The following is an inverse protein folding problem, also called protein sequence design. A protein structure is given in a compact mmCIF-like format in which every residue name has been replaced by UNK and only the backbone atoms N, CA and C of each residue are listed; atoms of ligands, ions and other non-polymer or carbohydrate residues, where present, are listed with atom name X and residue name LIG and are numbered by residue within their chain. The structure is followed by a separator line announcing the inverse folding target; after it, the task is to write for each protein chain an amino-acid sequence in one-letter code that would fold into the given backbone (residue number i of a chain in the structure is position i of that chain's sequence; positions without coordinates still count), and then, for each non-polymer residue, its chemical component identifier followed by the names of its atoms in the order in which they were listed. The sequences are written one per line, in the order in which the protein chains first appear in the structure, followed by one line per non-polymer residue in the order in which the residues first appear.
data_IF_432486303140
#
_entry.id   IF_432486303140
#
_cell.length_a   1.000
_cell.length_b   1.000
_cell.length_c   1.000
_cell.angle_alpha   90.00
_cell.angle_beta   90.00
_cell.angle_gamma   90.00
#
_symmetry.space_group_name_H-M   'P 1'
#
loop_
_entity.id
_entity.type
_entity.pdbx_description
1 polymer ?
#
# COMPACT_ATOMS: atom_id res chain seq x y z
N UNK A 1 -57.53 -28.08 -37.29
CA UNK A 1 -56.57 -27.35 -37.03
C UNK A 1 -56.65 -27.41 -35.62
N UNK A 2 -55.33 -27.88 -35.03
CA UNK A 2 -54.70 -28.03 -33.46
C UNK A 2 -53.64 -26.67 -33.57
N UNK A 3 -53.77 -25.95 -32.70
CA UNK A 3 -52.59 -24.78 -32.32
C UNK A 3 -51.72 -25.85 -31.13
N UNK A 4 -50.95 -26.09 -31.24
CA UNK A 4 -49.91 -26.30 -30.21
C UNK A 4 -49.13 -25.26 -29.88
N UNK A 5 -49.46 -24.42 -28.32
CA UNK A 5 -48.92 -23.94 -27.54
C UNK A 5 -47.33 -23.71 -27.07
N UNK A 6 -46.38 -23.75 -27.17
CA UNK A 6 -45.15 -24.33 -26.47
C UNK A 6 -45.11 -23.38 -25.11
N UNK A 7 -45.53 -24.10 -24.05
CA UNK A 7 -45.16 -23.94 -22.69
C UNK A 7 -44.97 -24.35 -22.07
N UNK A 8 -43.16 -25.02 -22.01
CA UNK A 8 -42.64 -26.35 -21.34
C UNK A 8 -41.07 -26.19 -21.58
N UNK A 9 -40.00 -25.26 -21.38
CA UNK A 9 -38.95 -25.25 -21.52
C UNK A 9 -38.29 -24.19 -21.51
N UNK A 10 -38.79 -23.90 -20.20
CA UNK A 10 -38.11 -22.78 -18.49
C UNK A 10 -37.66 -22.91 -17.38
N UNK A 11 -37.92 -24.44 -17.29
CA UNK A 11 -37.72 -24.80 -15.85
C UNK A 11 -37.02 -25.86 -15.50
N UNK A 12 -35.90 -26.08 -16.00
CA UNK A 12 -34.75 -26.58 -15.62
C UNK A 12 -33.76 -26.12 -15.21
N UNK A 13 -33.59 -24.76 -16.22
CA UNK A 13 -32.42 -24.28 -16.15
C UNK A 13 -32.31 -23.34 -14.57
N UNK A 14 -33.38 -23.08 -13.81
CA UNK A 14 -33.46 -21.90 -12.83
C UNK A 14 -32.84 -23.16 -11.52
N UNK A 15 -33.02 -23.95 -11.11
CA UNK A 15 -32.43 -25.30 -10.23
C UNK A 15 -31.17 -25.82 -10.16
N UNK A 16 -29.95 -24.79 -11.24
CA UNK A 16 -28.42 -25.55 -11.05
C UNK A 16 -27.49 -24.10 -10.69
N UNK A 17 -28.09 -23.59 -10.34
CA UNK A 17 -27.29 -22.48 -9.51
C UNK A 17 -27.55 -22.08 -7.52
N UNK A 18 -28.05 -22.74 -7.25
CA UNK A 18 -28.16 -22.61 -5.30
C UNK A 18 -26.95 -23.97 -5.07
N UNK A 19 -25.84 -23.84 -5.60
CA UNK A 19 -24.88 -24.97 -4.68
C UNK A 19 -23.69 -23.74 -4.64
N UNK A 20 -23.79 -22.39 -4.53
CA UNK A 20 -22.70 -21.81 -3.73
C UNK A 20 -22.57 -21.86 -2.34
N UNK A 21 -21.47 -22.95 -2.43
CA UNK A 21 -20.69 -23.41 -1.43
C UNK A 21 -20.48 -22.47 -0.66
N UNK A 22 -21.17 -22.07 0.72
CA UNK A 22 -20.68 -21.67 1.78
C UNK A 22 -19.26 -21.75 2.03
N UNK A 23 -18.07 -21.27 1.39
CA UNK A 23 -17.00 -21.46 1.90
C UNK A 23 -17.25 -20.85 3.50
N UNK A 24 -17.26 -20.99 3.79
CA UNK A 24 -16.87 -20.63 5.62
C UNK A 24 -15.61 -20.58 5.74
N UNK A 25 -15.05 -19.24 5.54
CA UNK A 25 -14.12 -19.11 6.52
C UNK A 25 -13.34 -19.97 7.43
N UNK A 26 -12.59 -20.98 7.16
CA UNK A 26 -11.85 -22.16 8.08
C UNK A 26 -10.88 -20.65 8.89
N UNK A 27 -11.41 -20.54 10.29
CA UNK A 27 -10.51 -19.97 10.74
C UNK A 27 -9.23 -20.89 10.92
N UNK A 28 -8.50 -20.19 10.96
CA UNK A 28 -7.09 -20.64 11.23
C UNK A 28 -6.89 -20.93 12.61
N UNK A 29 -6.89 -22.41 13.09
CA UNK A 29 -6.65 -22.27 14.43
C UNK A 29 -5.39 -21.77 14.70
N UNK A 30 -5.78 -20.70 15.73
CA UNK A 30 -4.76 -19.88 16.13
C UNK A 30 -4.09 -20.76 17.02
N UNK A 31 -2.84 -21.34 17.56
CA UNK A 31 -2.07 -22.14 18.35
C UNK A 31 -0.66 -21.57 18.93
N UNK A 32 -0.53 -22.24 20.50
CA UNK A 32 0.31 -21.36 21.26
C UNK A 32 1.20 -22.56 21.72
N UNK A 33 2.74 -22.62 20.90
CA UNK A 33 3.44 -23.48 21.74
C UNK A 33 4.04 -23.29 23.25
N UNK A 34 3.39 -23.82 24.44
CA UNK A 34 3.85 -24.09 25.42
C UNK A 34 4.98 -25.18 26.33
N UNK A 35 5.68 -25.14 27.10
CA UNK A 35 6.77 -25.74 27.29
C UNK A 35 6.88 -25.07 29.50
N UNK A 36 6.45 -26.20 30.09
CA UNK A 36 7.02 -26.01 31.15
C UNK A 36 7.30 -27.22 32.40
N UNK A 37 7.56 -27.12 33.10
CA UNK A 37 7.95 -28.32 34.24
C UNK A 37 7.38 -28.73 35.46
N UNK A 38 7.15 -30.28 35.72
CA UNK A 38 5.88 -30.65 36.91
C UNK A 38 7.08 -31.13 37.80
N UNK A 39 6.50 -30.72 39.03
CA UNK A 39 7.24 -31.59 39.57
C UNK A 39 6.00 -32.16 41.03
N UNK A 40 6.44 -33.26 41.75
CA UNK A 40 5.59 -33.54 42.99
C UNK A 40 6.29 -32.87 43.83
N UNK A 41 5.28 -32.71 44.99
CA UNK A 41 5.02 -32.07 46.37
C UNK A 41 6.74 -31.98 47.36
N UNK A 42 7.63 -33.00 46.86
CA UNK A 42 8.75 -33.57 47.76
C UNK A 42 9.93 -32.87 46.46
N UNK A 43 9.22 -31.90 45.21
CA UNK A 43 10.40 -31.38 44.33
C UNK A 43 10.64 -32.61 43.44
N UNK A 44 10.56 -33.74 43.16
CA UNK A 44 11.02 -34.82 42.57
C UNK A 44 10.24 -34.38 40.95
N UNK A 45 11.14 -34.64 39.60
CA UNK A 45 10.39 -34.55 38.90
C UNK A 45 9.22 -35.95 38.32
N UNK A 46 8.26 -35.61 37.98
CA UNK A 46 6.74 -35.91 37.46
C UNK A 46 7.12 -36.63 36.60
N UNK A 47 7.04 -38.34 35.98
CA UNK A 47 6.82 -38.29 34.59
C UNK A 47 5.74 -39.21 34.65
N UNK A 48 4.92 -39.46 33.19
CA UNK A 48 3.17 -39.57 33.19
C UNK A 48 2.59 -38.98 32.30
N UNK A 49 1.37 -39.51 32.39
CA UNK A 49 0.11 -38.90 31.42
C UNK A 49 -0.41 -37.72 32.74
N UNK A 50 -1.10 -36.10 32.84
CA UNK A 50 -1.63 -35.69 33.31
C UNK A 50 -2.74 -35.31 32.36
N UNK A 51 -4.41 -34.72 33.16
CA UNK A 51 -4.96 -33.52 32.68
C UNK A 51 -4.48 -32.10 33.03
N UNK A 52 -4.70 -31.55 32.17
CA UNK A 52 -3.93 -30.26 32.49
C UNK A 52 -5.14 -29.38 31.85
N UNK A 53 -5.42 -27.80 32.40
CA UNK A 53 -6.74 -27.05 32.48
C UNK A 53 -5.49 -25.91 32.10
N UNK A 54 -5.61 -24.68 31.26
CA UNK A 54 -4.74 -23.88 30.83
C UNK A 54 -5.98 -22.48 30.94
N UNK A 55 -5.61 -21.52 31.21
CA UNK A 55 -6.44 -20.57 31.00
C UNK A 55 -6.00 -19.03 31.15
N UNK A 56 -6.06 -18.44 30.03
CA UNK A 56 -5.87 -16.53 30.16
C UNK A 56 -6.86 -15.88 30.72
N UNK A 57 -6.28 -15.12 31.44
CA UNK A 57 -6.39 -13.63 32.45
C UNK A 57 -5.96 -12.44 31.66
N UNK A 58 -6.58 -11.27 32.41
CA UNK A 58 -6.30 -10.25 31.64
C UNK A 58 -5.44 -9.31 33.36
N UNK A 59 -5.58 -10.18 34.21
CA UNK A 59 -4.66 -9.45 35.39
C UNK A 59 -3.64 -10.99 36.05
N UNK A 60 -2.63 -10.40 36.65
CA UNK A 60 -1.93 -11.44 37.31
C UNK A 60 -3.02 -12.73 38.90
N UNK A 61 -3.33 -11.37 38.88
CA UNK A 61 -4.46 -11.91 39.99
C UNK A 61 -5.78 -11.50 39.92
N UNK A 62 -6.89 -11.93 40.53
CA UNK A 62 -8.06 -11.88 39.97
C UNK A 62 -8.68 -11.47 38.25
N UNK A 63 -9.23 -10.62 37.89
CA UNK A 63 -8.95 -10.45 36.55
C UNK A 63 -10.64 -11.15 35.65
N UNK A 64 -10.78 -11.03 34.27
CA UNK A 64 -11.55 -11.52 33.73
C UNK A 64 -10.95 -12.61 32.71
N UNK A 65 -11.70 -13.97 32.96
CA UNK A 65 -11.25 -14.87 32.27
C UNK A 65 -11.37 -14.63 30.63
N UNK A 66 -10.48 -14.85 30.13
CA UNK A 66 -10.30 -14.35 27.81
C UNK A 66 -10.56 -15.49 27.58
N UNK A 67 -9.88 -16.72 28.11
CA UNK A 67 -9.85 -17.99 27.04
C UNK A 67 -9.12 -19.07 28.06
N UNK A 68 -10.20 -20.71 27.85
CA UNK A 68 -9.98 -21.69 28.71
C UNK A 68 -9.32 -22.87 27.88
N UNK A 69 -8.91 -24.02 28.20
CA UNK A 69 -8.99 -24.87 27.47
C UNK A 69 -8.30 -25.98 28.14
N UNK A 70 -9.40 -27.25 27.86
CA UNK A 70 -8.86 -28.42 28.90
C UNK A 70 -7.86 -29.70 28.08
N UNK A 71 -6.97 -30.21 28.24
CA UNK A 71 -6.26 -30.90 27.73
C UNK A 71 -6.22 -32.20 28.40
N UNK A 72 -6.68 -33.38 28.45
CA UNK A 72 -6.69 -34.65 29.12
C UNK A 72 -5.34 -35.60 29.18
N UNK A 73 -4.29 -35.39 27.81
CA UNK A 73 -3.57 -36.06 27.45
C UNK A 73 -1.97 -35.47 27.67
N UNK A 74 -1.80 -34.71 28.97
CA UNK A 74 -0.55 -33.83 28.49
C UNK A 74 0.53 -35.02 29.07
N UNK A 75 1.68 -35.31 28.09
CA UNK A 75 2.49 -36.25 28.39
C UNK A 75 4.04 -35.48 29.17
N UNK A 76 4.04 -35.71 30.18
CA UNK A 76 5.41 -35.17 30.80
C UNK A 76 6.59 -36.54 31.34
N UNK A 77 7.77 -36.09 30.98
CA UNK A 77 9.05 -36.55 30.57
C UNK A 77 10.17 -36.24 31.88
N UNK A 78 10.29 -36.58 32.71
CA UNK A 78 11.44 -36.32 33.57
C UNK A 78 11.24 -34.77 33.97
N UNK A 79 10.06 -34.57 34.38
CA UNK A 79 9.29 -33.30 34.58
C UNK A 79 9.11 -32.06 34.03
N UNK A 80 9.22 -32.31 32.57
CA UNK A 80 9.37 -31.73 31.43
C UNK A 80 7.92 -31.91 30.66
N UNK A 81 7.42 -31.21 30.40
CA UNK A 81 6.26 -31.24 29.11
C UNK A 81 6.51 -29.75 28.30
N UNK A 82 5.40 -30.71 26.71
CA UNK A 82 5.61 -29.27 25.63
C UNK A 82 3.60 -29.88 25.51
N UNK A 83 3.15 -28.65 25.25
CA UNK A 83 2.09 -28.39 24.45
C UNK A 83 1.60 -27.51 23.57
N UNK A 84 0.90 -27.78 22.80
CA UNK A 84 0.05 -26.64 22.47
C UNK A 84 -1.38 -26.08 22.21
N UNK A 85 -1.23 -25.20 22.87
CA UNK A 85 -2.65 -24.39 23.35
C UNK A 85 -3.18 -23.91 22.17
N UNK A 86 -4.54 -23.80 21.89
CA UNK A 86 -5.44 -23.67 21.56
C UNK A 86 -5.63 -24.70 20.24
N UNK A 87 -5.71 -25.83 20.67
CA UNK A 87 -5.81 -27.32 19.77
C UNK A 87 -6.88 -28.16 20.28
N UNK A 88 -7.36 -27.84 21.42
CA UNK A 88 -8.83 -27.81 21.62
C UNK A 88 -9.46 -26.96 21.62
N UNK A 89 -9.39 -26.25 22.01
CA UNK A 89 -10.55 -24.64 21.98
C UNK A 89 -9.87 -23.48 21.23
N UNK A 90 -9.82 -23.27 20.10
CA UNK A 90 -8.83 -22.06 19.37
C UNK A 90 -8.84 -20.91 20.19
N UNK A 91 -7.48 -20.24 20.32
CA UNK A 91 -7.52 -18.84 20.18
C UNK A 91 -8.10 -17.72 19.57
N UNK A 92 -8.75 -17.06 20.11
CA UNK A 92 -9.45 -15.74 19.13
C UNK A 92 -8.24 -14.94 19.05
N UNK A 93 -7.95 -13.94 17.94
CA UNK A 93 -7.48 -13.20 17.77
C UNK A 93 -7.08 -12.12 18.87
N UNK A 94 -9.03 -11.30 18.89
CA UNK A 94 -9.30 -10.72 20.11
C UNK A 94 -8.62 -10.92 21.60
N UNK A 95 -7.89 -11.58 21.56
CA UNK A 95 -7.13 -11.66 22.66
C UNK A 95 -5.63 -11.54 22.94
N UNK A 96 -5.18 -10.93 21.95
CA UNK A 96 -4.14 -10.41 21.59
C UNK A 96 -3.78 -9.28 21.11
N UNK A 97 -5.04 -8.77 20.69
CA UNK A 97 -5.44 -7.71 19.59
C UNK A 97 -5.96 -6.89 19.89
N UNK A 98 -6.12 -5.40 19.51
CA UNK A 98 -7.17 -4.20 19.78
C UNK A 98 -7.94 -4.59 20.53
N UNK A 99 -7.82 -4.32 22.13
CA UNK A 99 -9.15 -3.69 22.91
C UNK A 99 -8.83 -2.40 22.51
N UNK A 100 -10.27 -2.18 22.17
CA UNK A 100 -10.49 -0.54 22.49
C UNK A 100 -10.70 0.19 23.88
N UNK A 101 -9.82 1.19 24.00
CA UNK A 101 -9.40 1.11 25.60
C UNK A 101 -11.23 1.57 26.37
N UNK A 102 -11.88 0.88 27.36
CA UNK A 102 -12.58 1.31 27.61
C UNK A 102 -12.62 2.32 28.74
N UNK A 103 -13.24 3.44 27.54
CA UNK A 103 -13.38 4.88 28.00
C UNK A 103 -13.45 5.53 27.15
N UNK A 104 -13.29 5.14 25.57
CA UNK A 104 -12.47 6.16 24.76
C UNK A 104 -13.82 6.25 23.61
N UNK A 105 -14.72 6.81 24.28
CA UNK A 105 -16.31 7.54 23.57
C UNK A 105 -16.42 8.91 23.06
N UNK A 106 -14.95 9.31 22.47
CA UNK A 106 -15.17 10.44 21.61
C UNK A 106 -16.18 10.70 20.15
N UNK A 107 -17.42 11.15 20.30
CA UNK A 107 -18.17 11.37 19.35
C UNK A 107 -17.64 12.48 18.76
N UNK A 108 -17.53 12.93 17.64
CA UNK A 108 -17.20 13.43 16.46
C UNK A 108 -17.87 13.47 15.08
N UNK A 109 -18.24 14.29 15.01
CA UNK A 109 -19.02 14.39 13.42
C UNK A 109 -18.50 14.74 12.17
N UNK A 110 -17.30 13.64 11.64
CA UNK A 110 -16.97 13.80 10.41
C UNK A 110 -16.92 12.65 10.04
N UNK A 111 -17.24 11.31 9.54
CA UNK A 111 -16.59 10.27 8.21
C UNK A 111 -15.44 9.28 9.06
N UNK A 112 -16.74 8.10 8.80
CA UNK A 112 -15.63 6.85 8.97
C UNK A 112 -14.75 6.90 10.37
N UNK A 113 -15.70 5.62 10.85
CA UNK A 113 -14.60 5.22 12.55
C UNK A 113 -13.77 4.43 12.00
N UNK A 114 -12.54 4.49 12.23
CA UNK A 114 -11.34 3.42 11.66
C UNK A 114 -10.78 3.28 13.59
N UNK A 115 -11.07 2.46 13.80
CA UNK A 115 -10.16 2.56 15.52
C UNK A 115 -8.59 2.23 14.87
N UNK A 116 -8.08 3.15 15.56
CA UNK A 116 -6.48 3.21 15.51
C UNK A 116 -6.26 2.32 17.00
N UNK A 117 -6.05 1.28 17.12
CA UNK A 117 -5.46 0.46 18.07
C UNK A 117 -4.26 1.63 18.79
N UNK A 118 -4.39 2.20 19.87
CA UNK A 118 -3.24 2.42 20.45
C UNK A 118 -2.54 1.24 20.84
N UNK A 119 -1.44 0.95 20.63
CA UNK A 119 -0.66 -0.26 20.89
C UNK A 119 -0.20 -0.17 22.17
N UNK A 120 -0.85 0.34 23.23
CA UNK A 120 -0.89 0.53 24.93
C UNK A 120 -0.19 -0.82 25.01
N UNK A 121 0.85 -0.64 26.15
CA UNK A 121 1.74 -1.91 26.50
C UNK A 121 0.78 -2.43 27.90
N UNK A 122 -0.48 -2.15 27.89
CA UNK A 122 -1.26 -2.14 29.05
C UNK A 122 -2.09 -3.77 29.23
N UNK A 123 -2.32 -4.32 27.45
CA UNK A 123 -2.75 -5.87 27.50
C UNK A 123 -1.90 -6.69 27.74
N UNK A 124 -1.67 -6.93 28.64
CA UNK A 124 -1.04 -8.16 29.97
C UNK A 124 -1.42 -9.47 30.08
N UNK A 125 -1.50 -10.20 29.27
CA UNK A 125 -2.17 -11.73 28.89
C UNK A 125 -1.23 -12.53 30.16
N UNK A 126 -2.40 -13.33 31.28
CA UNK A 126 -1.85 -13.84 32.36
C UNK A 126 -2.18 -15.57 32.52
N UNK A 127 -1.12 -16.74 32.31
CA UNK A 127 -1.34 -17.73 31.80
C UNK A 127 -1.74 -18.54 32.94
N UNK A 128 -2.63 -19.27 33.46
CA UNK A 128 -3.10 -19.97 34.78
C UNK A 128 -3.41 -21.30 34.38
N UNK A 129 -2.06 -22.09 35.11
CA UNK A 129 -2.08 -23.60 34.94
C UNK A 129 -2.80 -24.77 35.91
N UNK A 130 -3.55 -25.42 35.73
CA UNK A 130 -4.51 -26.35 36.87
C UNK A 130 -4.28 -27.87 36.31
N UNK A 131 -3.35 -28.58 37.10
CA UNK A 131 -2.99 -30.01 36.81
C UNK A 131 -4.05 -30.82 37.99
N UNK A 132 -4.90 -31.47 37.08
CA UNK A 132 -6.04 -32.69 37.78
C UNK A 132 -6.30 -32.52 39.26
N UNK A 133 -7.70 -31.69 39.15
CA UNK A 133 -8.14 -31.30 40.21
C UNK A 133 -7.82 -30.41 41.59
N UNK A 134 -6.23 -30.52 41.70
CA UNK A 134 -5.27 -29.55 42.37
C UNK A 134 -6.00 -28.22 42.39
N UNK A 135 -5.47 -27.45 42.92
CA UNK A 135 -5.55 -25.70 43.16
C UNK A 135 -4.56 -25.42 42.22
N UNK A 136 -5.10 -24.53 41.26
CA UNK A 136 -4.92 -23.88 40.14
C UNK A 136 -2.81 -23.41 40.47
N UNK A 137 -2.09 -23.19 40.14
CA UNK A 137 -0.74 -23.16 40.55
C UNK A 137 -0.93 -21.56 40.52
N UNK A 138 -0.10 -20.99 41.09
CA UNK A 138 0.31 -19.62 41.29
C UNK A 138 1.96 -18.94 41.80
N UNK A 139 2.15 -17.81 41.55
CA UNK A 139 1.57 -17.02 40.85
C UNK A 139 1.06 -17.30 39.30
N UNK A 140 0.07 -16.48 38.73
CA UNK A 140 -0.11 -16.71 36.98
C UNK A 140 1.58 -16.17 36.37
N UNK A 141 1.64 -16.80 35.32
CA UNK A 141 2.99 -16.77 34.63
C UNK A 141 2.67 -15.51 33.44
N UNK A 142 3.15 -14.42 33.45
CA UNK A 142 2.80 -13.34 32.73
C UNK A 142 3.14 -13.70 31.22
N UNK A 143 2.37 -14.16 30.35
CA UNK A 143 2.88 -14.17 28.33
C UNK A 143 3.77 -12.91 28.03
N UNK A 144 4.62 -12.92 28.59
CA UNK A 144 5.91 -12.09 27.44
C UNK A 144 6.28 -12.00 25.94
N UNK A 145 6.76 -11.45 25.09
CA UNK A 145 6.76 -10.67 24.13
C UNK A 145 7.31 -11.93 22.70
N UNK A 146 6.93 -13.75 23.47
CA UNK A 146 7.20 -14.50 22.77
C UNK A 146 6.18 -14.74 21.02
N UNK A 147 5.56 -14.29 21.97
CA UNK A 147 4.04 -13.52 20.41
C UNK A 147 4.26 -12.66 19.42
N UNK A 148 5.63 -12.20 19.64
CA UNK A 148 6.20 -11.59 18.74
C UNK A 148 6.49 -12.21 17.14
N UNK A 149 6.44 -13.14 17.16
CA UNK A 149 6.61 -14.10 15.77
C UNK A 149 5.02 -14.21 15.49
N UNK A 150 4.32 -14.05 16.06
CA UNK A 150 3.06 -14.01 15.11
C UNK A 150 2.37 -12.68 14.76
N UNK A 151 3.68 -11.35 14.88
CA UNK A 151 3.40 -10.05 14.60
C UNK A 151 3.54 -9.99 13.34
N UNK A 152 3.93 -11.28 12.27
CA UNK A 152 4.54 -11.14 11.23
C UNK A 152 3.28 -11.52 10.27
N UNK A 153 2.13 -11.47 10.05
CA UNK A 153 0.71 -11.64 9.41
C UNK A 153 0.00 -10.27 9.65
N UNK A 154 0.16 -9.49 10.69
CA UNK A 154 -0.32 -8.14 10.68
C UNK A 154 0.29 -6.71 11.15
N UNK A 155 1.94 -6.93 10.94
CA UNK A 155 3.26 -5.56 10.98
C UNK A 155 2.98 -4.80 10.15
N UNK A 156 1.23 -4.27 9.38
CA UNK A 156 1.65 -2.98 9.06
C UNK A 156 -0.45 -2.44 9.25
N UNK A 157 -0.04 -1.46 9.99
CA UNK A 157 -1.23 -1.31 10.59
C UNK A 157 -2.25 -0.68 9.36
N UNK A 158 -4.24 -0.45 9.52
CA UNK A 158 -4.65 0.18 8.74
C UNK A 158 -4.56 1.28 8.35
N UNK A 159 -4.53 1.39 6.34
CA UNK A 159 -4.41 2.35 6.21
C UNK A 159 -2.74 2.14 5.84
N UNK A 160 -2.48 1.40 6.28
CA UNK A 160 -0.81 1.41 5.89
C UNK A 160 -0.80 1.33 4.10
N UNK A 161 0.47 1.61 3.58
CA UNK A 161 0.62 1.73 1.99
C UNK A 161 1.97 0.60 2.09
N UNK A 162 1.57 -0.49 0.78
CA UNK A 162 2.65 -1.16 0.56
C UNK A 162 2.96 -0.91 -1.19
N UNK A 163 3.97 -1.22 -1.59
CA UNK A 163 4.39 -1.70 -2.92
C UNK A 163 3.99 -3.58 -3.73
N UNK A 164 3.68 -3.33 -4.18
CA UNK A 164 3.58 -4.81 -4.24
C UNK A 164 3.17 -5.43 -5.64
N UNK A 165 4.25 -6.34 -6.17
CA UNK A 165 5.11 -6.72 -7.44
C UNK A 165 3.86 -8.00 -8.21
N UNK A 166 2.89 -8.24 -7.49
CA UNK A 166 1.96 -9.18 -8.07
C UNK A 166 1.11 -8.65 -8.60
N UNK A 167 0.10 -9.38 -9.56
CA UNK A 167 -0.82 -8.80 -10.61
C UNK A 167 -1.75 -8.18 -9.76
N UNK A 168 -2.85 -7.05 -9.81
CA UNK A 168 -3.97 -6.10 -9.73
C UNK A 168 -4.95 -7.68 -8.73
N UNK A 169 -4.87 -8.43 -9.92
CA UNK A 169 -6.21 -9.35 -9.58
C UNK A 169 -6.09 -10.18 -8.61
N UNK A 170 -4.75 -10.57 -8.20
CA UNK A 170 -4.33 -11.20 -6.64
C UNK A 170 -3.79 -10.61 -5.50
N UNK A 171 -4.55 -9.37 -5.47
CA UNK A 171 -4.20 -8.55 -4.76
C UNK A 171 -4.82 -9.38 -3.28
N UNK A 172 -3.96 -9.51 -1.94
CA UNK A 172 -4.71 -10.41 -0.95
C UNK A 172 -5.69 -9.39 -0.33
N UNK A 173 -6.55 -10.93 0.53
CA UNK A 173 -7.29 -10.54 1.18
C UNK A 173 -6.62 -9.50 2.23
N UNK A 174 -7.32 -8.55 2.67
CA UNK A 174 -7.36 -7.41 3.93
C UNK A 174 -6.46 -6.13 3.36
N UNK A 175 -6.10 -6.56 1.83
CA UNK A 175 -5.44 -5.25 1.02
C UNK A 175 -6.97 -4.83 0.05
N UNK A 176 -6.37 -3.53 -0.16
CA UNK A 176 -7.28 -3.04 -1.64
C UNK A 176 -5.75 -1.87 -1.98
N UNK A 177 -6.60 -1.99 -3.81
CA UNK A 177 -5.64 -1.04 -4.38
C UNK A 177 -5.88 0.14 -4.23
N UNK A 178 -4.75 0.45 -4.64
CA UNK A 178 -4.76 2.20 -4.07
C UNK A 178 -5.02 3.38 -5.39
N UNK A 179 -6.29 3.20 -5.61
CA UNK A 179 -7.03 3.84 -6.76
C UNK A 179 -8.17 4.71 -6.60
N UNK A 180 -8.49 5.36 -4.61
CA UNK A 180 -9.56 5.81 -4.78
C UNK A 180 -10.88 5.02 -4.34
N UNK A 181 -11.37 3.91 -4.76
CA UNK A 181 -12.07 2.77 -4.04
C UNK A 181 -12.08 2.79 -2.83
N UNK A 182 -12.63 1.94 -1.98
CA UNK A 182 -12.47 1.45 -0.87
C UNK A 182 -12.22 2.05 0.48
N UNK A 183 -12.02 3.95 -0.01
CA UNK A 183 -10.99 4.41 0.98
C UNK A 183 -10.04 4.78 0.89
N UNK A 184 -9.39 3.85 -0.04
CA UNK A 184 -8.40 4.21 -0.46
C UNK A 184 -7.51 5.38 -1.08
N UNK A 185 -6.18 5.82 -1.15
CA UNK A 185 -5.65 7.21 -1.52
C UNK A 185 -5.85 6.22 -3.22
N UNK A 186 -5.40 7.40 -3.92
CA UNK A 186 -5.11 7.27 -5.72
C UNK A 186 -4.65 7.53 -6.09
N UNK A 187 -3.48 6.71 -5.80
CA UNK A 187 -1.62 6.43 -6.39
C UNK A 187 -1.35 6.06 -7.87
N UNK A 188 -2.57 5.47 -8.66
CA UNK A 188 -1.94 5.31 -10.10
C UNK A 188 -1.29 6.24 -10.88
N UNK A 189 -0.36 5.79 -11.29
CA UNK A 189 0.22 6.58 -12.31
C UNK A 189 1.16 7.92 -11.17
N UNK A 190 1.59 7.47 -10.15
CA UNK A 190 2.07 8.81 -9.48
C UNK A 190 3.53 8.23 -8.63
N UNK A 191 4.07 9.35 -8.83
CA UNK A 191 5.47 9.22 -7.83
C UNK A 191 5.09 9.66 -6.12
N UNK A 192 5.73 9.21 -5.01
CA UNK A 192 5.26 9.31 -4.06
C UNK A 192 6.55 10.48 -3.17
N UNK A 193 5.86 11.63 -2.70
CA UNK A 193 6.53 12.55 -2.41
C UNK A 193 6.28 12.77 -0.83
N UNK A 194 7.43 12.92 0.50
CA UNK A 194 7.23 12.65 1.45
C UNK A 194 6.61 14.18 1.95
N UNK A 195 5.31 14.31 2.80
CA UNK A 195 5.08 15.36 3.27
C UNK A 195 5.87 16.09 3.96
N UNK A 196 5.23 17.10 4.60
CA UNK A 196 6.35 18.08 5.15
C UNK A 196 6.30 19.95 4.71
N UNK A 197 6.56 20.41 5.82
CA UNK A 197 6.39 22.00 5.46
C UNK A 197 7.53 22.59 4.18
N UNK A 198 7.62 24.08 3.89
CA UNK A 198 8.46 24.23 2.85
C UNK A 198 9.96 24.39 3.82
N UNK A 199 10.72 23.98 3.13
CA UNK A 199 12.40 24.59 4.07
C UNK A 199 12.34 26.25 4.47
N UNK A 200 13.28 25.91 5.90
CA UNK A 200 13.69 27.50 6.23
C UNK A 200 13.88 28.38 5.67
N UNK A 201 14.44 28.25 4.58
CA UNK A 201 14.74 29.58 3.34
C UNK A 201 13.72 30.54 2.82
N UNK A 202 12.52 29.34 2.90
CA UNK A 202 11.43 29.36 2.36
C UNK A 202 10.56 28.85 0.94
N UNK A 203 11.72 27.94 0.97
CA UNK A 203 12.18 27.18 -0.68
C UNK A 203 10.95 26.10 -0.47
N UNK A 204 10.34 25.53 -1.54
CA UNK A 204 9.63 23.85 -1.75
C UNK A 204 8.44 24.23 -1.32
N UNK A 205 7.76 23.12 -1.61
CA UNK A 205 5.89 23.23 -1.07
C UNK A 205 5.96 22.43 0.25
N UNK A 206 4.07 23.19 1.04
CA UNK A 206 3.99 22.35 1.91
C UNK A 206 3.30 21.13 1.27
N UNK A 207 3.78 20.37 1.62
CA UNK A 207 3.30 19.36 1.11
C UNK A 207 2.52 18.30 2.26
N UNK A 208 0.86 18.08 2.26
CA UNK A 208 0.24 17.73 3.01
C UNK A 208 -0.37 16.27 2.35
N UNK A 209 -0.92 15.32 3.62
CA UNK A 209 -1.80 14.13 2.75
C UNK A 209 -2.75 14.11 1.57
N UNK A 210 -2.55 13.49 0.45
CA UNK A 210 -3.21 13.78 -0.75
C UNK A 210 -3.33 14.40 -1.44
N UNK A 211 -1.62 15.68 -1.06
CA UNK A 211 -1.50 16.95 -2.48
C UNK A 211 -0.97 15.83 -3.66
N UNK A 212 -1.45 16.52 -4.47
CA UNK A 212 -1.53 15.59 -6.19
C UNK A 212 -0.80 16.80 -6.75
N UNK A 213 0.45 16.70 -7.83
CA UNK A 213 0.85 17.89 -8.57
C UNK A 213 1.73 16.83 -9.40
N UNK A 214 2.58 17.30 -10.70
CA UNK A 214 3.32 17.16 -11.87
C UNK A 214 2.96 16.67 -12.79
N UNK A 215 3.16 16.74 -13.70
CA UNK A 215 3.24 16.18 -15.52
C UNK A 215 4.11 15.08 -15.49
N UNK A 216 3.53 14.07 -16.91
CA UNK A 216 4.48 12.96 -17.27
C UNK A 216 4.78 13.76 -18.23
N UNK A 217 4.64 14.58 -19.07
CA UNK A 217 4.72 15.73 -20.40
C UNK A 217 5.03 16.92 -20.19
N UNK A 218 6.32 17.30 -20.66
CA UNK A 218 6.07 19.00 -20.88
C UNK A 218 6.49 19.25 -21.82
N UNK A 219 5.42 20.71 -22.40
CA UNK A 219 6.38 21.16 -23.51
C UNK A 219 6.50 22.80 -22.84
N UNK A 220 7.71 22.65 -23.27
CA UNK A 220 7.98 24.35 -23.27
C UNK A 220 7.08 26.13 -23.45
N UNK A 221 7.24 26.71 -22.79
CA UNK A 221 6.63 28.07 -22.93
C UNK A 221 7.50 28.93 -23.44
N UNK A 222 6.96 29.57 -24.10
CA UNK A 222 7.53 30.99 -24.58
C UNK A 222 8.89 32.03 -23.66
N UNK A 223 8.02 31.51 -22.11
CA UNK A 223 8.49 32.32 -21.16
C UNK A 223 9.93 31.51 -20.98
N UNK A 224 10.09 30.01 -21.08
CA UNK A 224 11.04 29.15 -20.76
C UNK A 224 12.16 29.18 -21.32
N UNK A 225 11.47 29.97 -22.70
CA UNK A 225 13.17 29.72 -23.63
C UNK A 225 13.84 30.92 -23.47
N UNK A 226 15.25 30.34 -23.38
CA UNK A 226 16.24 31.15 -23.02
C UNK A 226 16.66 32.40 -23.83
N UNK A 227 17.03 33.63 -23.61
CA UNK A 227 16.86 34.85 -24.61
C UNK A 227 17.93 34.64 -25.78
N UNK A 228 17.72 34.55 -26.90
CA UNK A 228 18.76 34.21 -28.50
C UNK A 228 18.68 35.62 -29.15
N UNK A 229 19.04 35.90 -29.73
CA UNK A 229 19.62 36.62 -30.93
C UNK A 229 20.15 36.22 -32.08
N UNK A 230 19.81 36.41 -33.21
CA UNK A 230 20.43 36.49 -34.28
C UNK A 230 21.15 37.75 -34.78
N UNK A 231 22.74 37.68 -34.45
CA UNK A 231 23.76 38.43 -35.43
C UNK A 231 24.35 38.21 -36.58
N UNK A 232 22.50 38.25 -37.33
CA UNK A 232 23.42 37.65 -38.81
C UNK A 232 23.25 39.45 -39.24
N UNK A 233 24.24 39.72 -39.96
CA UNK A 233 24.56 41.07 -40.55
C UNK A 233 23.95 41.19 -41.60
N UNK A 234 22.10 41.48 -41.87
CA UNK A 234 21.50 41.20 -42.28
C UNK A 234 22.30 42.58 -44.09
N UNK A 235 22.80 42.18 -44.76
CA UNK A 235 22.76 43.30 -46.23
C UNK A 235 21.82 43.37 -46.69
N UNK A 236 20.66 43.43 -45.95
CA UNK A 236 19.45 43.62 -46.94
C UNK A 236 19.29 45.27 -47.52
N UNK A 237 19.60 45.33 -48.77
CA UNK A 237 19.60 46.35 -49.27
C UNK A 237 21.09 46.87 -50.39
N UNK A 238 21.43 45.67 -49.96
CA UNK A 238 22.83 45.78 -50.89
C UNK A 238 22.70 44.98 -52.04
N UNK A 239 23.02 45.06 -53.45
CA UNK A 239 22.89 43.99 -54.74
C UNK A 239 24.34 43.95 -54.86
N UNK A 240 24.94 42.25 -55.13
CA UNK A 240 26.00 42.04 -56.04
C UNK A 240 25.79 42.00 -57.25
N UNK A 241 26.36 42.66 -58.17
CA UNK A 241 26.41 42.96 -59.37
C UNK A 241 27.72 42.52 -59.92
N UNK A 242 27.68 42.01 -60.97
CA UNK A 242 28.80 41.74 -62.04
C UNK A 242 28.96 42.62 -63.45
N UNK A 243 29.84 43.52 -63.21
CA UNK A 243 29.84 44.49 -64.68
C UNK A 243 30.98 44.37 -65.19
N UNK A 244 31.78 43.73 -66.66
CA UNK A 244 32.63 43.36 -67.24
C UNK A 244 33.81 42.44 -66.78
N UNK A 245 32.97 41.30 -66.30
CA UNK A 245 33.53 40.32 -65.51
C UNK A 245 34.13 40.43 -63.59
N UNK A 246 33.86 41.87 -63.38
CA UNK A 246 34.19 42.23 -62.02
C UNK A 246 33.17 41.90 -61.05
N UNK A 247 33.47 41.65 -59.58
CA UNK A 247 32.27 41.65 -58.78
C UNK A 247 32.29 43.45 -57.98
N UNK A 248 31.23 43.49 -58.02
CA UNK A 248 30.85 44.97 -57.20
C UNK A 248 29.68 44.92 -56.55
N UNK A 249 29.37 45.84 -55.31
CA UNK A 249 28.64 45.86 -54.70
C UNK A 249 28.10 46.83 -54.18
N UNK A 250 26.84 47.32 -54.77
CA UNK A 250 26.22 49.29 -53.91
C UNK A 250 24.56 48.66 -54.09
N UNK A 251 24.41 49.69 -53.40
CA UNK A 251 23.27 49.72 -52.44
C UNK A 251 21.50 49.54 -53.52
N UNK A 252 21.08 49.33 -53.18
CA UNK A 252 19.31 49.04 -54.74
C UNK A 252 19.24 50.21 -55.16
N UNK A 253 19.74 51.11 -55.24
CA UNK A 253 19.32 52.67 -55.95
C UNK A 253 19.95 52.68 -57.27
N UNK A 254 21.13 52.05 -57.67
CA UNK A 254 22.01 52.50 -58.44
C UNK A 254 21.94 51.17 -59.38
N UNK A 255 21.21 50.55 -59.59
CA UNK A 255 21.74 49.27 -59.90
C UNK A 255 20.47 48.68 -61.53
N UNK A 256 18.94 49.32 -61.51
CA UNK A 256 18.22 48.77 -62.10
C UNK A 256 18.10 49.20 -63.78
N UNK A 257 19.10 49.46 -64.39
CA UNK A 257 19.32 50.36 -65.52
C UNK A 257 20.51 49.72 -66.56
N UNK A 258 21.12 48.23 -66.15
CA UNK A 258 22.67 47.89 -66.81
C UNK A 258 21.81 46.69 -67.28
N UNK A 259 21.82 46.10 -68.55
CA UNK A 259 21.57 44.75 -69.09
C UNK A 259 22.16 44.23 -69.25
N UNK A 260 22.11 42.63 -68.07
CA UNK A 260 22.99 41.88 -68.10
C UNK A 260 22.99 41.66 -66.18
N UNK A 261 22.38 42.13 -65.46
CA UNK A 261 22.00 41.80 -64.16
C UNK A 261 21.38 40.59 -63.89
N UNK A 262 22.41 39.63 -62.85
CA UNK A 262 22.01 38.55 -62.34
C UNK A 262 21.29 38.17 -60.77
N UNK A 263 20.49 38.61 -60.37
CA UNK A 263 19.37 38.76 -59.15
C UNK A 263 20.24 37.72 -58.73
N UNK A 264 21.16 37.76 -57.94
CA UNK A 264 21.86 36.41 -56.85
C UNK A 264 21.27 36.51 -55.43
N UNK A 265 20.24 37.31 -55.48
CA UNK A 265 19.12 36.92 -54.19
C UNK A 265 17.87 36.27 -55.18
N UNK A 266 17.83 35.30 -55.20
CA UNK A 266 16.88 34.15 -54.66
C UNK A 266 15.75 34.99 -52.82
N UNK A 267 14.98 35.46 -53.18
CA UNK A 267 13.96 35.06 -52.10
C UNK A 267 14.07 33.99 -51.48
N UNK A 268 14.53 33.55 -50.82
CA UNK A 268 14.59 32.33 -50.52
C UNK A 268 13.46 32.48 -49.07
N UNK A 269 12.40 32.14 -49.21
CA UNK A 269 11.67 31.54 -48.44
C UNK A 269 12.54 31.27 -47.15
N UNK A 270 12.48 31.92 -46.05
CA UNK A 270 13.66 31.66 -44.54
C UNK A 270 12.20 30.70 -44.09
N UNK A 271 13.09 29.30 -43.94
CA UNK A 271 11.63 28.66 -43.10
C UNK A 271 11.40 29.76 -41.64
N UNK A 272 10.81 30.30 -41.64
CA UNK A 272 10.21 31.12 -40.30
C UNK A 272 9.89 29.37 -39.23
N UNK A 273 10.14 29.37 -38.32
CA UNK A 273 9.73 28.38 -37.22
C UNK A 273 10.70 27.26 -37.42
N UNK A 274 11.89 27.11 -36.70
CA UNK A 274 12.06 26.01 -36.42
C UNK A 274 11.65 25.65 -34.51
N UNK A 275 11.13 24.12 -34.68
CA UNK A 275 10.39 24.59 -33.46
C UNK A 275 9.01 23.66 -33.68
N UNK A 276 8.43 22.67 -33.13
CA UNK A 276 6.88 22.55 -33.46
C UNK A 276 6.53 22.13 -31.95
N UNK A 277 6.73 22.61 -31.05
CA UNK A 277 6.22 22.64 -29.76
C UNK A 277 6.05 21.11 -29.21
N UNK A 278 7.11 19.99 -30.01
CA UNK A 278 6.84 18.95 -28.61
C UNK A 278 6.83 18.77 -27.53
N UNK A 279 6.20 18.34 -27.21
CA UNK A 279 6.10 18.03 -25.19
C UNK A 279 7.31 16.73 -25.63
N UNK A 280 8.05 16.99 -24.14
CA UNK A 280 9.27 15.73 -23.96
C UNK A 280 8.87 14.97 -22.68
N UNK A 281 9.52 13.76 -22.94
CA UNK A 281 8.88 13.12 -21.57
C UNK A 281 9.56 13.53 -19.90
N UNK A 282 9.16 13.54 -19.02
CA UNK A 282 9.35 14.46 -17.97
C UNK A 282 10.02 13.09 -16.98
N UNK A 283 9.38 11.76 -16.82
CA UNK A 283 9.85 11.11 -15.98
C UNK A 283 11.20 10.33 -16.23
N UNK A 284 11.52 10.17 -15.10
CA UNK A 284 13.03 9.17 -14.67
C UNK A 284 13.09 8.27 -15.03
N UNK A 285 13.47 6.65 -15.49
CA UNK A 285 13.47 5.21 -16.09
C UNK A 285 12.71 4.75 -14.68
N UNK A 286 11.71 4.54 -14.37
CA UNK A 286 11.05 3.71 -13.57
C UNK A 286 10.36 2.59 -13.93
N UNK A 287 10.20 1.65 -12.68
CA UNK A 287 9.86 0.24 -12.62
C UNK A 287 8.22 0.20 -12.06
N UNK A 288 7.40 -0.25 -12.85
CA UNK A 288 6.21 0.01 -12.16
C UNK A 288 5.59 -1.48 -10.95
N UNK A 289 4.81 -0.70 -9.88
CA UNK A 289 4.98 -1.79 -9.28
C UNK A 289 3.38 -1.09 -8.59
N UNK A 290 2.35 -1.78 -7.91
CA UNK A 290 0.94 -1.48 -7.55
C UNK A 290 1.00 -1.01 -6.01
N UNK A 291 0.45 -0.25 -5.76
CA UNK A 291 0.28 0.46 -4.05
C UNK A 291 -1.12 -0.32 -3.82
N UNK A 292 -0.77 -1.26 -2.81
CA UNK A 292 -2.02 -1.50 -2.15
C UNK A 292 -1.97 -0.93 -0.62
N UNK A 293 -3.48 -0.77 0.14
CA UNK A 293 -3.48 0.03 1.15
C UNK A 293 -3.53 -1.53 2.35
N UNK A 294 -3.75 -1.75 3.28
CA UNK A 294 -4.36 -2.58 4.40
C UNK A 294 -5.52 -2.27 4.58
N UNK A 295 -6.62 -2.64 4.93
CA UNK A 295 -8.17 -2.28 5.29
C UNK A 295 -8.75 -2.66 6.24
N UNK A 296 -8.62 -4.09 6.24
CA UNK A 296 -8.79 -4.77 7.65
C UNK A 296 -7.64 -6.10 7.69
#
# INVERSE_FOLDING_TARGET
MKKLTFAALLLPLMLLALTASNAQAEIVPQTLSYQGTLATLDGTPFSGVKSMTFRLYDAATAGNLLWEEAQSNVHIVNGRFATVLGSVTPLSNDLFFDKPAAGDAVYDNALHEVPVGTFSDQDQVWLEIQVEGDSPMSPRQQLNSVPFAYKAENGIPYGGIIMWSGTVANIPDGWALCDGTNGTPNLKGRFVVNVGPPYSDGSGTNYQPGHMDGYERIQLTLAELPQHNHHDGSMAGYKFARYNGSWTIGSSEYLDNSPGEVNLFDDGTYPLEEGNDQSHENRPPFYALAYIMRIR
#
